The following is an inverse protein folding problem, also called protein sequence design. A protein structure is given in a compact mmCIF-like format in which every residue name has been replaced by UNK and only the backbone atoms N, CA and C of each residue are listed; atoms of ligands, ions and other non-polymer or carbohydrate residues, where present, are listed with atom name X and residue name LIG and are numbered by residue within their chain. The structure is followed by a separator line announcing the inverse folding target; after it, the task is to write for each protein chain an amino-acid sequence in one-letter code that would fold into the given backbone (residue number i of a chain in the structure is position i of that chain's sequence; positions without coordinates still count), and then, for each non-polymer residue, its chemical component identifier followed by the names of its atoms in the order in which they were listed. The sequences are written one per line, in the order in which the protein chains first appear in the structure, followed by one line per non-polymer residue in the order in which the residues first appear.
data_IF_183935549877
#
_entry.id   IF_183935549877
#
_cell.length_a   1.000
_cell.length_b   1.000
_cell.length_c   1.000
_cell.angle_alpha   90.00
_cell.angle_beta   90.00
_cell.angle_gamma   90.00
#
_symmetry.space_group_name_H-M   'P 1'
#
loop_
_entity.id
_entity.type
_entity.pdbx_description
1 polymer ?
#
# COMPACT_ATOMS: atom_id res chain seq x y z
N UNK A 1 -81.89 19.19 -17.87
CA UNK A 1 -81.06 20.63 -18.82
C UNK A 1 -79.78 20.50 -18.33
N UNK A 2 -78.62 20.14 -18.87
CA UNK A 2 -77.10 19.59 -18.52
C UNK A 2 -76.29 21.02 -18.88
N UNK A 3 -76.06 22.08 -17.67
CA UNK A 3 -75.05 22.71 -18.57
C UNK A 3 -74.19 22.68 -18.86
N UNK A 4 -73.25 22.66 -20.43
CA UNK A 4 -72.15 22.33 -20.42
C UNK A 4 -71.34 23.57 -20.04
N UNK A 5 -70.44 22.98 -19.07
CA UNK A 5 -69.31 24.57 -18.68
C UNK A 5 -68.43 24.29 -19.75
N UNK A 6 -68.72 25.24 -20.36
CA UNK A 6 -67.66 25.56 -21.74
C UNK A 6 -66.27 25.63 -21.35
N UNK A 7 -65.21 25.08 -20.50
CA UNK A 7 -63.56 25.56 -20.20
C UNK A 7 -62.70 26.37 -21.68
N UNK A 8 -62.75 27.40 -21.41
CA UNK A 8 -62.05 28.36 -22.29
C UNK A 8 -60.51 27.78 -22.20
N UNK A 9 -59.98 27.35 -22.61
CA UNK A 9 -58.42 27.43 -22.72
C UNK A 9 -58.13 28.33 -23.55
N UNK A 10 -56.84 29.02 -22.51
CA UNK A 10 -55.82 29.95 -23.19
C UNK A 10 -54.92 29.25 -23.49
N UNK A 11 -54.73 29.24 -24.66
CA UNK A 11 -54.04 28.45 -25.50
C UNK A 11 -52.22 28.93 -25.59
N UNK A 12 -52.51 30.64 -25.44
CA UNK A 12 -51.39 31.52 -25.26
C UNK A 12 -50.97 31.29 -23.84
N UNK A 13 -51.05 30.78 -22.60
CA UNK A 13 -50.78 30.49 -21.41
C UNK A 13 -50.17 29.69 -21.52
N UNK A 14 -50.89 28.49 -22.10
CA UNK A 14 -50.17 26.90 -22.36
C UNK A 14 -49.18 26.82 -23.08
N UNK A 15 -49.08 28.14 -24.53
CA UNK A 15 -47.96 27.99 -25.21
C UNK A 15 -46.73 28.79 -24.28
N UNK A 16 -46.88 29.93 -23.70
CA UNK A 16 -46.10 30.54 -22.50
C UNK A 16 -45.10 29.47 -21.81
N UNK A 17 -46.19 29.08 -21.10
CA UNK A 17 -45.08 27.97 -20.11
C UNK A 17 -44.84 26.55 -20.90
N UNK A 18 -44.96 26.20 -22.22
CA UNK A 18 -44.58 25.65 -22.80
C UNK A 18 -42.67 25.87 -23.57
N UNK A 19 -42.82 27.13 -23.52
CA UNK A 19 -41.69 28.20 -23.96
C UNK A 19 -40.96 28.32 -23.33
N UNK A 20 -41.48 29.02 -21.89
CA UNK A 20 -40.46 28.86 -20.23
C UNK A 20 -39.83 27.27 -20.06
N UNK A 21 -40.37 26.35 -20.02
CA UNK A 21 -40.30 24.70 -19.65
C UNK A 21 -39.18 24.83 -20.66
N UNK A 22 -39.30 24.94 -22.17
CA UNK A 22 -37.97 24.88 -23.45
C UNK A 22 -36.94 25.39 -23.19
N UNK A 23 -37.30 26.37 -22.87
CA UNK A 23 -35.60 27.84 -22.35
C UNK A 23 -35.30 27.39 -20.73
N UNK A 24 -35.90 26.83 -19.95
CA UNK A 24 -34.93 26.31 -18.75
C UNK A 24 -34.90 25.22 -19.00
N UNK A 25 -35.05 24.03 -19.85
CA UNK A 25 -34.87 23.06 -20.08
C UNK A 25 -33.47 23.06 -21.07
N UNK A 26 -33.25 24.27 -22.30
CA UNK A 26 -32.31 24.36 -22.61
C UNK A 26 -31.57 25.17 -21.98
N UNK A 27 -31.16 25.94 -20.92
CA UNK A 27 -30.49 26.70 -19.96
C UNK A 27 -29.84 25.57 -18.97
N UNK A 28 -30.59 24.43 -19.14
CA UNK A 28 -29.91 23.22 -17.50
C UNK A 28 -29.24 22.69 -18.63
N UNK A 29 -29.60 22.40 -19.84
CA UNK A 29 -28.57 21.58 -20.81
C UNK A 29 -27.52 22.48 -20.59
N UNK A 30 -27.63 23.75 -21.32
CA UNK A 30 -26.20 24.46 -21.63
C UNK A 30 -25.24 24.29 -20.90
N UNK A 31 -26.08 24.85 -19.29
CA UNK A 31 -25.02 24.67 -17.99
C UNK A 31 -24.51 23.23 -17.75
N UNK A 32 -25.50 22.26 -17.58
CA UNK A 32 -24.48 21.29 -17.54
C UNK A 32 -23.69 20.93 -18.58
N UNK A 33 -24.18 21.15 -19.91
CA UNK A 33 -23.13 20.80 -21.05
C UNK A 33 -22.22 21.69 -20.78
N UNK A 34 -21.92 23.22 -20.22
CA UNK A 34 -20.31 23.82 -20.02
C UNK A 34 -19.94 23.59 -18.95
N UNK A 35 -21.29 22.48 -17.76
CA UNK A 35 -20.23 22.34 -16.45
C UNK A 35 -19.98 20.61 -16.40
N UNK A 36 -19.80 20.05 -17.55
CA UNK A 36 -19.55 18.50 -18.05
C UNK A 36 -18.10 18.66 -16.97
N UNK A 37 -18.07 17.28 -16.04
CA UNK A 37 -16.87 17.50 -14.98
C UNK A 37 -15.45 17.10 -16.30
N UNK A 38 -14.81 18.59 -16.28
CA UNK A 38 -13.28 18.34 -15.95
C UNK A 38 -12.76 17.90 -14.55
N UNK A 39 -12.11 16.52 -15.24
CA UNK A 39 -11.33 16.07 -13.82
C UNK A 39 -10.02 15.76 -13.81
N UNK A 40 -9.38 16.09 -13.24
CA UNK A 40 -8.28 15.57 -13.10
C UNK A 40 -7.72 14.72 -12.18
N UNK A 41 -7.40 13.83 -11.92
CA UNK A 41 -6.62 12.74 -11.50
C UNK A 41 -5.39 12.53 -11.00
N UNK A 42 -4.99 12.45 -9.89
CA UNK A 42 -3.43 12.20 -9.76
C UNK A 42 -3.26 11.06 -9.00
N UNK A 43 -2.55 9.97 -9.16
CA UNK A 43 -2.17 8.78 -9.07
C UNK A 43 -0.42 8.50 -8.82
N UNK A 44 -0.56 7.49 -7.59
CA UNK A 44 0.92 6.85 -8.03
C UNK A 44 0.50 5.55 -7.56
N UNK A 45 1.06 4.43 -8.00
CA UNK A 45 0.84 3.12 -8.24
C UNK A 45 1.79 2.76 -7.08
N UNK A 46 3.25 3.59 -6.96
CA UNK A 46 4.20 2.64 -5.90
C UNK A 46 3.53 3.29 -4.21
N UNK A 47 3.00 4.42 -4.34
CA UNK A 47 2.66 5.23 -3.03
C UNK A 47 1.15 4.43 -2.75
N UNK A 48 0.43 3.65 -3.40
CA UNK A 48 -0.92 3.01 -3.53
C UNK A 48 -1.73 4.35 -3.02
N UNK A 49 -1.28 5.58 -3.68
CA UNK A 49 -2.03 6.70 -3.41
C UNK A 49 -2.74 7.13 -4.48
N UNK A 50 -4.14 7.84 -4.29
CA UNK A 50 -4.73 8.94 -5.37
C UNK A 50 -5.39 10.13 -5.07
N UNK A 51 -5.50 10.97 -5.33
CA UNK A 51 -6.91 12.32 -5.33
C UNK A 51 -7.36 12.61 -6.41
N UNK A 52 -7.97 13.03 -6.62
CA UNK A 52 -8.86 14.11 -7.51
C UNK A 52 -9.09 15.24 -7.36
N UNK A 53 -9.05 15.78 -8.48
CA UNK A 53 -9.61 17.48 -8.33
C UNK A 53 -10.59 17.90 -8.88
N UNK A 54 -11.61 17.91 -8.78
CA UNK A 54 -12.85 19.04 -9.49
C UNK A 54 -12.94 20.69 -9.43
N UNK A 55 -11.96 20.93 -9.16
CA UNK A 55 -12.14 22.94 -9.14
C UNK A 55 -11.86 22.97 -10.56
N UNK A 56 -12.54 24.05 -11.28
CA UNK A 56 -12.45 24.23 -12.92
C UNK A 56 -10.86 24.89 -12.69
N UNK A 57 -11.00 25.92 -12.05
CA UNK A 57 -10.12 26.91 -12.10
C UNK A 57 -8.76 26.28 -11.89
N UNK A 58 -8.69 25.34 -11.26
CA UNK A 58 -7.24 24.86 -10.84
C UNK A 58 -6.97 23.86 -12.12
N UNK A 59 -7.82 22.75 -13.04
CA UNK A 59 -7.64 22.17 -13.58
C UNK A 59 -7.03 22.94 -14.79
N UNK A 60 -7.83 24.21 -15.67
CA UNK A 60 -8.15 25.11 -16.35
C UNK A 60 -5.98 25.71 -16.62
N UNK A 61 -5.38 25.63 -15.36
CA UNK A 61 -4.51 26.61 -14.42
C UNK A 61 -3.38 25.59 -14.97
N UNK A 62 -3.44 24.33 -14.29
CA UNK A 62 -2.62 23.28 -14.35
C UNK A 62 -2.36 22.67 -15.81
N UNK A 63 -3.73 22.35 -16.65
CA UNK A 63 -3.86 22.07 -18.30
C UNK A 63 -2.60 23.07 -19.25
N UNK A 64 -3.24 25.01 -18.76
CA UNK A 64 -2.37 25.54 -19.37
C UNK A 64 -1.04 25.61 -19.06
N UNK A 65 -0.42 25.54 -17.65
CA UNK A 65 1.06 25.21 -17.30
C UNK A 65 2.11 23.96 -18.34
N UNK A 66 0.72 22.89 -18.28
CA UNK A 66 1.35 22.02 -19.03
C UNK A 66 1.72 22.14 -20.48
N UNK A 67 0.81 22.86 -20.84
CA UNK A 67 0.77 23.38 -22.35
C UNK A 67 1.63 24.12 -22.97
N UNK A 68 2.13 25.08 -22.09
CA UNK A 68 3.29 25.79 -21.96
C UNK A 68 4.64 25.82 -21.64
N UNK A 69 4.80 24.26 -21.39
CA UNK A 69 6.36 23.57 -21.16
C UNK A 69 6.77 23.46 -22.01
N UNK A 70 8.42 23.58 -22.54
CA UNK A 70 8.91 23.34 -23.34
C UNK A 70 9.22 21.74 -24.01
N UNK A 71 8.90 21.39 -24.92
CA UNK A 71 8.58 20.01 -25.74
C UNK A 71 10.25 19.97 -25.79
N UNK A 72 10.86 18.45 -25.22
CA UNK A 72 12.22 18.45 -25.56
C UNK A 72 12.40 16.92 -25.82
N UNK A 73 11.63 16.68 -27.45
CA UNK A 73 11.61 15.68 -27.79
C UNK A 73 11.33 14.43 -27.66
N UNK A 74 10.93 13.28 -28.48
CA UNK A 74 10.71 12.44 -28.04
C UNK A 74 11.78 11.49 -27.11
N UNK A 75 11.23 10.82 -26.89
CA UNK A 75 11.84 9.77 -25.15
C UNK A 75 11.20 8.21 -24.86
N UNK A 76 11.96 7.41 -25.16
CA UNK A 76 12.02 6.14 -24.33
C UNK A 76 10.94 6.20 -23.03
N UNK A 77 9.81 5.21 -23.46
CA UNK A 77 8.85 5.68 -21.55
C UNK A 77 9.62 4.50 -20.93
N UNK A 78 10.00 5.42 -19.68
CA UNK A 78 10.51 4.93 -18.70
C UNK A 78 9.41 4.43 -17.99
N UNK A 79 9.19 3.68 -17.20
CA UNK A 79 7.71 3.49 -15.81
C UNK A 79 8.04 4.28 -15.10
N UNK A 80 6.85 5.00 -15.50
CA UNK A 80 6.76 6.23 -14.07
C UNK A 80 6.39 6.48 -12.80
N UNK A 81 6.93 7.14 -11.62
CA UNK A 81 6.62 6.94 -10.15
C UNK A 81 4.82 7.63 -9.64
N UNK A 82 4.76 8.65 -10.67
CA UNK A 82 3.72 9.50 -10.53
C UNK A 82 2.72 10.07 -11.81
N UNK A 83 1.40 10.15 -11.82
CA UNK A 83 0.24 10.36 -13.02
C UNK A 83 -0.40 11.14 -12.73
N UNK A 84 -0.72 11.87 -14.09
CA UNK A 84 -1.79 13.11 -14.02
C UNK A 84 -2.02 12.76 -15.23
N UNK A 85 -3.73 12.37 -14.88
CA UNK A 85 -4.74 12.27 -15.61
C UNK A 85 -5.63 13.37 -15.83
N UNK A 86 -5.56 13.97 -16.97
CA UNK A 86 -6.66 15.44 -17.86
C UNK A 86 -7.91 14.64 -18.22
N UNK A 87 -8.92 14.27 -18.22
CA UNK A 87 -10.29 14.27 -18.68
C UNK A 87 -11.16 15.16 -19.20
N UNK A 88 -11.06 15.40 -20.27
CA UNK A 88 -11.70 16.45 -21.28
C UNK A 88 -13.25 15.54 -22.08
N UNK A 89 -14.37 16.23 -21.92
CA UNK A 89 -15.10 15.51 -22.85
C UNK A 89 -15.03 14.34 -23.87
N UNK A 90 -14.01 14.52 -24.21
CA UNK A 90 -13.38 13.34 -25.62
C UNK A 90 -12.10 12.86 -25.44
N UNK A 91 -11.78 13.29 -24.47
CA UNK A 91 -10.10 12.27 -24.49
C UNK A 91 -9.30 12.44 -23.19
N UNK A 92 -8.82 11.28 -22.35
CA UNK A 92 -7.98 11.43 -21.30
C UNK A 92 -6.56 11.34 -21.83
N UNK A 93 -5.76 13.05 -21.34
CA UNK A 93 -4.32 12.83 -21.45
C UNK A 93 -4.02 12.21 -20.25
N UNK A 94 -2.92 11.52 -20.23
CA UNK A 94 -1.96 11.06 -19.16
C UNK A 94 -0.22 11.55 -19.01
N UNK A 95 -0.10 12.06 -18.44
CA UNK A 95 1.14 12.59 -18.14
C UNK A 95 1.31 11.73 -16.77
N UNK A 96 3.40 11.17 -17.17
CA UNK A 96 3.79 10.63 -16.69
C UNK A 96 5.01 11.31 -16.10
N UNK A 97 5.18 11.53 -14.45
CA UNK A 97 6.82 12.00 -14.32
C UNK A 97 7.52 11.25 -13.01
N UNK A 98 8.76 11.33 -12.89
CA UNK A 98 9.22 11.10 -11.80
C UNK A 98 10.23 11.66 -10.84
N UNK A 99 10.48 12.94 -11.34
CA UNK A 99 11.35 14.25 -10.93
C UNK A 99 9.54 15.55 -11.16
N UNK A 100 9.81 16.46 -10.79
CA UNK A 100 8.91 17.52 -10.53
C UNK A 100 9.30 18.31 -12.21
N UNK A 101 11.15 17.98 -12.32
CA UNK A 101 11.50 18.54 -13.77
C UNK A 101 11.48 18.22 -14.96
N UNK A 102 10.80 17.29 -15.03
CA UNK A 102 10.23 16.59 -16.28
C UNK A 102 9.04 15.53 -16.19
N UNK A 103 8.21 15.84 -17.40
CA UNK A 103 6.89 15.15 -17.66
C UNK A 103 7.21 14.78 -18.98
N UNK A 104 6.05 13.22 -18.90
CA UNK A 104 6.32 12.50 -20.21
C UNK A 104 4.61 12.76 -20.60
N UNK A 105 4.69 12.86 -21.49
CA UNK A 105 3.54 12.73 -22.56
C UNK A 105 3.10 11.41 -23.03
N UNK A 106 1.99 10.59 -22.68
CA UNK A 106 1.84 9.37 -23.08
C UNK A 106 1.27 9.21 -24.73
N UNK A 107 0.19 10.17 -24.44
CA UNK A 107 -0.45 10.15 -25.81
C UNK A 107 0.42 10.98 -27.02
N UNK A 108 0.96 11.72 -26.63
CA UNK A 108 2.02 12.48 -27.82
C UNK A 108 3.40 11.68 -28.26
N UNK A 109 3.90 10.85 -26.61
CA UNK A 109 5.11 10.12 -27.12
C UNK A 109 6.33 11.10 -26.70
N UNK A 110 6.42 12.15 -26.32
CA UNK A 110 7.47 13.28 -26.17
C UNK A 110 7.59 13.48 -24.42
N UNK A 111 8.64 14.44 -24.13
CA UNK A 111 8.78 14.96 -22.94
C UNK A 111 8.48 16.38 -23.02
N UNK A 112 8.45 16.88 -21.54
CA UNK A 112 8.33 18.55 -21.17
C UNK A 112 8.76 19.05 -20.40
N UNK A 113 9.43 19.84 -20.32
CA UNK A 113 10.20 20.03 -19.31
C UNK A 113 10.21 21.39 -18.52
N UNK A 114 9.72 20.99 -17.39
CA UNK A 114 8.91 21.74 -16.12
C UNK A 114 9.19 22.49 -15.95
N UNK A 115 8.89 24.16 -16.13
CA UNK A 115 9.28 25.65 -15.94
C UNK A 115 9.29 25.69 -14.74
N UNK A 116 9.22 26.68 -13.86
CA UNK A 116 9.35 27.03 -12.24
C UNK A 116 8.32 27.37 -11.78
N UNK A 117 6.94 27.85 -12.19
CA UNK A 117 5.42 27.63 -11.57
C UNK A 117 5.23 25.73 -12.02
N UNK A 118 4.88 24.94 -13.38
CA UNK A 118 4.79 23.62 -13.12
C UNK A 118 5.61 23.33 -12.20
N UNK A 119 6.75 23.32 -11.84
CA UNK A 119 7.76 22.16 -10.94
C UNK A 119 6.92 22.52 -9.74
N UNK A 120 7.16 23.83 -9.46
CA UNK A 120 6.20 24.14 -8.17
C UNK A 120 4.50 22.93 -7.93
N UNK A 121 3.90 22.94 -8.56
CA UNK A 121 3.13 22.33 -8.58
C UNK A 121 2.96 20.82 -8.52
N UNK A 122 3.95 20.25 -9.62
CA UNK A 122 4.35 19.34 -9.44
C UNK A 122 4.84 18.32 -8.23
N UNK A 123 5.57 19.36 -7.48
CA UNK A 123 5.72 19.37 -6.08
C UNK A 123 5.05 18.75 -4.96
N UNK A 124 3.77 19.95 -5.33
CA UNK A 124 2.54 19.82 -4.27
C UNK A 124 1.96 18.47 -4.60
N UNK A 125 1.51 17.74 -5.85
CA UNK A 125 1.25 16.42 -6.19
C UNK A 125 1.97 15.70 -5.51
N UNK A 126 3.26 15.78 -5.73
CA UNK A 126 4.11 14.55 -4.80
C UNK A 126 3.76 14.82 -3.37
N UNK A 127 3.74 15.77 -3.11
CA UNK A 127 3.80 15.96 -0.86
C UNK A 127 2.18 15.21 -1.13
N UNK A 128 1.14 15.57 -1.54
CA UNK A 128 -0.44 15.30 -1.43
C UNK A 128 -0.39 13.86 -1.47
N UNK A 129 0.34 12.90 -2.91
CA UNK A 129 0.40 11.23 -2.50
C UNK A 129 1.09 10.95 -1.47
N UNK A 130 2.48 11.66 -1.26
CA UNK A 130 2.92 10.77 0.16
C UNK A 130 2.13 11.19 1.22
N UNK A 131 1.20 12.29 1.61
CA UNK A 131 0.57 12.45 2.39
C UNK A 131 -0.61 11.48 2.81
N UNK A 132 -1.53 11.22 1.28
CA UNK A 132 -2.47 10.11 1.31
C UNK A 132 -1.93 8.50 0.99
N UNK A 133 -0.71 8.67 1.21
CA UNK A 133 -0.75 6.94 1.36
C UNK A 133 -0.31 6.64 2.29
N UNK A 134 -0.97 5.08 2.36
CA UNK A 134 -0.36 4.35 3.67
C UNK A 134 0.43 4.15 3.99
N UNK A 135 1.51 3.94 3.52
CA UNK A 135 2.86 3.54 3.58
C UNK A 135 3.66 4.54 4.48
N UNK A 136 4.80 4.63 5.38
CA UNK A 136 5.64 5.36 6.34
C UNK A 136 7.16 5.43 5.52
N UNK A 137 8.12 6.13 6.09
CA UNK A 137 9.40 6.35 4.95
C UNK A 137 10.19 5.02 6.27
N UNK A 138 10.98 4.35 5.78
CA UNK A 138 11.91 3.50 6.44
C UNK A 138 13.20 4.63 6.83
N UNK A 139 12.90 5.09 7.61
CA UNK A 139 13.76 5.66 8.68
C UNK A 139 14.82 5.07 9.87
N UNK A 140 16.06 5.13 9.79
CA UNK A 140 16.75 4.70 10.89
C UNK A 140 16.42 5.06 12.01
N UNK A 141 16.76 3.82 13.13
CA UNK A 141 16.00 4.22 15.13
C UNK A 141 17.01 5.42 15.41
N UNK A 142 18.22 5.74 15.18
CA UNK A 142 18.63 6.43 15.59
C UNK A 142 17.92 8.21 15.67
N UNK A 143 17.40 8.26 14.19
CA UNK A 143 16.78 9.61 14.07
C UNK A 143 15.33 9.77 14.44
N UNK A 144 14.62 8.17 14.28
CA UNK A 144 13.60 8.09 15.36
C UNK A 144 13.09 8.03 16.51
N UNK A 145 14.42 7.99 17.40
CA UNK A 145 15.11 8.17 18.60
C UNK A 145 15.08 9.72 19.06
N UNK A 146 15.65 10.71 18.25
CA UNK A 146 15.27 12.07 18.83
C UNK A 146 14.49 12.74 18.41
N UNK A 147 13.45 12.53 18.24
CA UNK A 147 11.85 12.60 17.96
C UNK A 147 11.26 12.04 18.54
N UNK A 148 10.90 10.67 18.45
CA UNK A 148 10.17 9.97 19.45
C UNK A 148 10.82 9.49 21.08
N UNK A 149 10.84 10.62 22.13
CA UNK A 149 11.16 10.57 23.42
C UNK A 149 10.27 9.56 24.46
N UNK A 150 11.32 9.23 25.03
CA UNK A 150 10.57 8.22 25.97
C UNK A 150 8.94 9.77 27.17
N UNK A 151 7.91 9.02 27.26
CA UNK A 151 6.87 9.23 27.39
C UNK A 151 6.10 10.37 26.12
N UNK A 152 6.84 10.20 25.05
CA UNK A 152 5.79 10.87 24.05
C UNK A 152 4.61 9.90 23.75
N UNK A 153 3.59 10.43 23.53
CA UNK A 153 2.26 9.37 22.54
C UNK A 153 2.30 9.75 21.31
N UNK A 154 2.46 8.99 20.14
CA UNK A 154 2.19 8.58 19.09
C UNK A 154 0.95 7.85 18.74
N UNK A 155 0.56 8.15 17.32
CA UNK A 155 -0.92 7.55 16.81
C UNK A 155 0.44 6.12 15.67
N UNK A 156 -0.18 4.62 16.46
CA UNK A 156 0.19 3.65 15.18
C UNK A 156 -0.73 3.04 14.43
N UNK A 157 -0.59 3.60 13.13
CA UNK A 157 -2.17 2.17 12.20
C UNK A 157 -1.35 0.85 11.38
N UNK A 158 -1.78 0.06 11.97
CA UNK A 158 -1.40 -1.68 11.13
C UNK A 158 -2.16 -1.76 9.89
N UNK A 159 -0.92 -1.68 9.22
CA UNK A 159 -1.09 -1.87 7.54
C UNK A 159 -1.99 -2.57 7.08
N UNK A 160 -2.33 -3.66 7.57
CA UNK A 160 -3.36 -4.81 7.42
C UNK A 160 -4.34 -4.46 7.36
N UNK A 161 -4.76 -3.83 8.36
CA UNK A 161 -6.17 -3.73 9.34
C UNK A 161 -6.79 -2.20 9.21
N UNK A 162 -5.56 -1.33 9.21
CA UNK A 162 -6.28 -0.12 9.02
C UNK A 162 -6.44 0.73 10.18
N UNK A 163 -6.68 -0.01 11.36
CA UNK A 163 -6.97 0.33 12.79
C UNK A 163 -5.71 1.17 13.55
N UNK A 164 -5.91 2.10 13.95
CA UNK A 164 -5.07 3.29 14.45
C UNK A 164 -5.04 2.87 15.90
N UNK A 165 -3.83 3.10 16.96
CA UNK A 165 -4.02 2.87 18.23
C UNK A 165 -2.79 3.89 18.71
N UNK A 166 -3.25 4.86 19.76
CA UNK A 166 -2.38 5.46 20.48
C UNK A 166 -1.40 4.95 21.56
N UNK A 167 -0.46 5.09 21.56
CA UNK A 167 0.74 4.49 22.02
C UNK A 167 1.60 5.39 22.60
N UNK A 168 1.98 4.94 24.21
CA UNK A 168 3.04 6.04 24.61
C UNK A 168 4.60 5.19 24.77
N UNK A 169 5.45 6.02 24.26
CA UNK A 169 6.85 4.96 24.50
C UNK A 169 7.29 4.99 25.84
N UNK A 170 7.76 4.19 26.56
CA UNK A 170 8.06 3.68 27.85
C UNK A 170 9.48 3.60 28.02
N UNK A 171 10.72 3.22 26.95
CA UNK A 171 11.63 3.03 26.53
C UNK A 171 12.74 2.46 26.02
N UNK A 172 13.32 1.73 25.75
CA UNK A 172 13.87 1.04 24.94
C UNK A 172 15.50 1.29 24.35
N UNK A 173 16.61 0.44 24.40
CA UNK A 173 17.44 1.62 24.07
C UNK A 173 17.78 0.94 21.90
N UNK A 174 17.86 -0.07 21.78
CA UNK A 174 17.68 -0.31 20.33
C UNK A 174 16.49 -0.31 19.39
N UNK A 175 15.50 -0.06 19.98
CA UNK A 175 14.00 -0.33 19.85
C UNK A 175 12.97 0.61 20.87
N UNK A 176 12.33 0.78 20.47
CA UNK A 176 11.09 1.66 21.01
C UNK A 176 10.25 0.58 22.07
N UNK A 177 9.84 0.88 23.34
CA UNK A 177 8.85 0.06 24.03
C UNK A 177 8.02 0.85 24.33
N UNK A 178 6.91 0.44 24.02
CA UNK A 178 5.89 1.21 23.83
C UNK A 178 4.55 0.50 24.66
N UNK A 179 3.68 1.66 25.45
CA UNK A 179 2.30 0.69 26.34
C UNK A 179 1.58 1.41 25.13
N UNK A 180 -0.15 1.06 25.29
CA UNK A 180 -1.25 1.39 24.72
C UNK A 180 -1.64 2.25 25.93
N UNK A 181 -1.85 3.95 25.32
CA UNK A 181 -2.33 4.70 26.16
C UNK A 181 -3.68 4.66 27.53
N UNK A 182 -4.50 3.44 26.99
CA UNK A 182 -5.48 3.46 27.94
C UNK A 182 -6.29 1.91 27.09
N UNK A 183 -7.15 1.42 28.15
CA UNK A 183 -7.66 0.34 28.00
C UNK A 183 -8.31 0.14 26.24
N UNK A 184 -8.89 1.25 26.11
CA UNK A 184 -9.65 1.05 24.56
C UNK A 184 -8.27 0.49 23.60
N UNK A 185 -7.23 1.18 23.65
CA UNK A 185 -6.25 0.85 22.84
C UNK A 185 -5.98 -0.13 23.11
N UNK A 186 -5.04 -0.63 24.41
CA UNK A 186 -5.44 -2.15 24.68
C UNK A 186 -5.99 -3.50 23.88
N UNK A 187 -7.45 -3.24 23.65
CA UNK A 187 -8.35 -3.64 23.05
C UNK A 187 -8.00 -3.64 21.48
N UNK A 188 -8.05 -2.44 20.97
CA UNK A 188 -7.68 -2.27 19.52
C UNK A 188 -6.32 -3.15 19.26
N UNK A 189 -5.12 -2.91 20.22
CA UNK A 189 -3.65 -3.63 19.83
C UNK A 189 -4.39 -5.08 20.02
N UNK A 190 -5.04 -5.97 21.03
CA UNK A 190 -5.33 -6.90 21.02
C UNK A 190 -6.01 -7.74 19.51
N UNK A 191 -7.06 -6.90 19.22
CA UNK A 191 -8.16 -6.66 17.99
C UNK A 191 -6.78 -7.61 16.94
N UNK A 192 -6.15 -6.01 16.27
CA UNK A 192 -4.87 -6.50 15.58
C UNK A 192 -4.52 -7.76 15.22
N UNK A 193 -4.02 -8.38 16.66
CA UNK A 193 -3.38 -10.23 16.94
C UNK A 193 -4.16 -11.54 16.96
N UNK A 194 -5.75 -10.43 16.66
CA UNK A 194 -6.38 -11.95 16.43
C UNK A 194 -7.35 -12.27 18.20
N UNK A 195 -7.18 -10.80 18.68
CA UNK A 195 -7.95 -11.25 20.18
C UNK A 195 -6.94 -12.32 20.79
N UNK A 196 -5.64 -12.42 20.84
CA UNK A 196 -5.00 -12.82 21.62
C UNK A 196 -3.53 -12.67 20.91
N UNK A 197 -2.75 -12.09 22.45
CA UNK A 197 -0.86 -11.95 22.40
C UNK A 197 -0.67 -13.08 21.45
N UNK A 198 0.38 -12.85 20.43
CA UNK A 198 1.25 -14.20 19.80
C UNK A 198 2.75 -13.36 19.36
N UNK A 199 3.55 -14.38 19.12
CA UNK A 199 5.07 -13.64 18.57
C UNK A 199 5.00 -13.17 17.11
N UNK A 200 3.63 -13.25 16.45
CA UNK A 200 3.79 -12.71 15.57
C UNK A 200 3.71 -11.40 15.11
N UNK A 201 4.10 -10.37 14.04
CA UNK A 201 4.47 -9.63 14.13
C UNK A 201 3.95 -8.56 12.57
N UNK A 202 3.63 -7.03 13.16
CA UNK A 202 2.78 -6.62 12.47
C UNK A 202 3.71 -5.35 11.81
N UNK A 203 3.20 -5.25 10.29
CA UNK A 203 3.52 -3.93 9.70
C UNK A 203 2.60 -3.22 9.56
N UNK A 204 3.24 -1.48 10.47
CA UNK A 204 2.93 -0.41 11.43
C UNK A 204 3.48 0.60 10.69
N UNK A 205 2.47 1.43 10.74
CA UNK A 205 3.32 3.00 10.29
C UNK A 205 3.01 3.90 11.44
N UNK A 206 3.82 4.42 11.81
CA UNK A 206 3.66 5.62 13.16
C UNK A 206 3.81 7.18 12.98
N UNK A 207 3.19 7.94 12.98
CA UNK A 207 2.62 9.14 13.04
C UNK A 207 3.62 9.82 14.26
N UNK A 208 4.70 10.04 13.64
CA UNK A 208 5.17 10.86 14.81
C UNK A 208 5.27 12.23 14.04
N UNK A 209 4.74 13.43 14.43
CA UNK A 209 4.67 14.93 14.15
C UNK A 209 4.28 14.69 13.05
N UNK A 210 4.81 15.72 11.60
CA UNK A 210 4.27 15.80 10.30
C UNK A 210 4.93 14.25 9.79
N UNK A 211 5.43 13.53 10.12
CA UNK A 211 6.12 12.43 9.58
C UNK A 211 5.64 11.39 9.42
N UNK A 212 5.54 10.04 9.06
CA UNK A 212 4.89 8.67 9.04
C UNK A 212 6.02 8.14 8.80
N UNK A 213 6.14 6.97 9.80
CA UNK A 213 7.38 6.35 9.47
C UNK A 213 7.13 4.84 9.88
N UNK A 214 7.80 4.40 8.70
CA UNK A 214 8.07 2.63 8.69
C UNK A 214 8.16 1.79 10.07
N UNK A 215 7.36 0.98 10.43
CA UNK A 215 8.01 0.01 11.35
C UNK A 215 7.70 -1.67 11.49
N UNK A 216 8.11 -2.10 12.40
CA UNK A 216 7.40 -3.36 12.92
C UNK A 216 7.30 -3.79 14.33
N UNK A 217 5.71 -3.81 14.64
CA UNK A 217 5.08 -4.18 15.45
C UNK A 217 5.70 -5.26 16.25
N UNK A 218 5.99 -5.58 17.16
CA UNK A 218 5.66 -6.91 17.73
C UNK A 218 5.01 -7.37 18.68
N UNK A 219 4.05 -8.67 18.67
CA UNK A 219 2.87 -8.66 18.97
C UNK A 219 2.75 -9.78 20.50
N UNK A 220 3.88 -9.97 20.88
CA UNK A 220 4.11 -10.62 21.90
C UNK A 220 4.33 -9.31 23.60
N UNK A 221 4.01 -8.56 24.16
CA UNK A 221 4.14 -7.94 24.96
C UNK A 221 5.30 -8.54 25.86
N UNK A 222 6.48 -7.91 26.62
CA UNK A 222 8.03 -8.16 27.38
C UNK A 222 7.68 -7.70 28.50
N UNK A 223 7.79 -8.30 30.04
CA UNK A 223 8.55 -7.93 31.22
C UNK A 223 6.83 -7.71 31.80
N UNK A 224 7.19 -7.89 33.18
CA UNK A 224 6.27 -7.39 34.38
C UNK A 224 5.11 -6.41 33.90
N UNK A 225 5.81 -5.03 32.99
CA UNK A 225 4.85 -3.91 32.64
C UNK A 225 4.40 -3.99 31.32
N UNK A 226 4.06 -5.44 30.74
CA UNK A 226 3.61 -5.66 29.62
C UNK A 226 3.89 -4.90 28.19
N UNK A 227 5.18 -4.38 28.52
CA UNK A 227 5.47 -2.88 26.81
C UNK A 227 5.45 -3.85 25.93
N UNK A 228 5.07 -3.10 24.71
CA UNK A 228 5.48 -4.15 23.29
C UNK A 228 6.98 -3.76 22.44
N UNK A 229 7.45 -4.01 21.59
CA UNK A 229 8.67 -3.63 21.14
C UNK A 229 8.52 -2.88 19.37
N UNK A 230 8.60 -1.83 19.12
CA UNK A 230 8.26 -1.31 18.05
C UNK A 230 10.07 -0.72 17.38
N UNK A 231 10.22 -2.03 16.37
CA UNK A 231 11.53 -2.09 15.16
C UNK A 231 11.73 -1.16 14.39
N UNK A 232 12.40 -0.42 14.27
CA UNK A 232 12.42 0.40 12.77
C UNK A 232 14.04 0.04 12.09
N UNK A 233 14.43 0.58 10.92
CA UNK A 233 15.93 0.20 10.70
C UNK A 233 16.89 0.26 11.17
N UNK A 234 17.61 -0.55 11.18
CA UNK A 234 18.97 -0.41 11.67
C UNK A 234 18.76 -0.62 13.54
N UNK A 235 17.52 -0.70 14.02
CA UNK A 235 17.49 -0.99 15.26
C UNK A 235 18.35 -2.04 15.75
N UNK A 236 19.95 -1.96 15.93
CA UNK A 236 20.85 -2.44 16.88
C UNK A 236 21.84 -2.51 15.85
N UNK A 237 23.35 -2.08 16.33
CA UNK A 237 24.28 -1.44 16.02
C UNK A 237 25.25 -2.84 15.50
N UNK A 238 25.00 -3.89 15.53
CA UNK A 238 26.51 -4.81 15.55
C UNK A 238 25.99 -6.66 15.82
N UNK A 239 24.27 -6.59 15.32
CA UNK A 239 23.91 -7.74 14.65
C UNK A 239 22.74 -7.77 14.27
N UNK A 240 22.55 -8.48 12.58
CA UNK A 240 22.05 -8.40 11.72
C UNK A 240 20.51 -8.45 12.14
N UNK A 241 20.05 -7.13 11.69
CA UNK A 241 18.33 -7.27 12.40
C UNK A 241 17.49 -8.78 11.06
N UNK A 242 16.56 -9.10 12.03
CA UNK A 242 16.01 -10.54 12.47
C UNK A 242 15.06 -10.27 10.55
N UNK A 243 15.36 -11.20 9.95
CA UNK A 243 14.35 -10.85 8.90
C UNK A 243 13.19 -10.52 8.98
N UNK A 244 12.11 -11.46 9.62
CA UNK A 244 10.62 -10.88 9.57
C UNK A 244 10.96 -9.33 9.70
N UNK A 245 11.71 -8.97 10.73
CA UNK A 245 11.18 -7.11 10.97
C UNK A 245 11.71 -6.54 10.20
N UNK A 246 12.72 -6.91 9.13
CA UNK A 246 13.44 -6.24 7.70
C UNK A 246 12.13 -5.85 7.09
N UNK A 247 11.31 -7.41 6.63
CA UNK A 247 10.48 -7.48 5.89
C UNK A 247 9.12 -6.71 5.98
N UNK A 248 8.71 -7.12 7.35
CA UNK A 248 7.67 -5.98 8.00
C UNK A 248 7.67 -4.70 7.92
N UNK A 249 8.84 -3.81 7.75
CA UNK A 249 9.48 -2.78 8.06
C UNK A 249 9.47 -2.05 6.56
N UNK A 250 9.90 -2.91 5.67
CA UNK A 250 9.34 -2.22 4.37
C UNK A 250 8.69 -2.54 3.71
N UNK A 251 7.68 -3.84 4.17
CA UNK A 251 6.16 -3.43 3.82
C UNK A 251 5.46 -2.51 4.19
N UNK A 252 5.79 -1.81 5.61
CA UNK A 252 5.09 -0.66 5.75
C UNK A 252 5.88 0.31 5.07
N UNK A 253 6.90 0.69 4.18
CA UNK A 253 7.27 1.32 3.85
C UNK A 253 7.07 1.26 2.52
N UNK A 254 5.86 -0.04 2.01
CA UNK A 254 5.65 0.02 0.66
C UNK A 254 6.75 -0.32 -0.41
N UNK A 255 8.10 -1.14 0.27
CA UNK A 255 9.27 -1.01 -0.49
C UNK A 255 9.25 -3.09 -0.40
N UNK A 256 9.05 -3.80 -0.21
CA UNK A 256 9.08 -4.98 0.23
C UNK A 256 9.49 -5.98 -1.32
N UNK A 257 8.62 -5.45 -2.29
CA UNK A 257 9.06 -6.23 -3.89
C UNK A 257 10.68 -5.62 -3.77
N UNK A 258 10.73 -4.02 -3.57
CA UNK A 258 12.38 -3.59 -3.52
C UNK A 258 13.29 -4.51 -2.93
N UNK A 259 13.16 -4.30 -1.72
CA UNK A 259 13.86 -5.15 -0.64
C UNK A 259 14.35 -6.64 -1.26
N UNK A 260 13.76 -7.98 -1.84
CA UNK A 260 14.11 -8.74 -2.80
C UNK A 260 14.21 -8.40 -4.92
N UNK A 261 14.72 -7.23 -4.89
CA UNK A 261 15.45 -7.51 -6.41
C UNK A 261 16.19 -8.31 -6.22
N UNK A 262 17.02 -8.21 -7.31
CA UNK A 262 18.15 -9.09 -7.81
C UNK A 262 18.58 -9.91 -6.19
N UNK A 263 17.69 -10.71 -5.31
CA UNK A 263 18.20 -11.26 -4.42
C UNK A 263 18.73 -12.79 -4.63
N UNK A 264 19.47 -13.74 -4.26
CA UNK A 264 19.55 -15.04 -4.49
C UNK A 264 18.15 -15.87 -4.22
N UNK A 265 18.36 -17.00 -4.94
CA UNK A 265 17.70 -17.79 -4.81
C UNK A 265 17.27 -18.22 -2.99
N UNK A 266 18.20 -18.67 -2.44
CA UNK A 266 18.52 -18.61 -1.01
C UNK A 266 17.25 -17.89 -0.37
N UNK A 267 17.56 -16.63 -0.62
CA UNK A 267 17.05 -15.23 -0.08
C UNK A 267 15.38 -14.92 -0.28
N UNK A 268 14.89 -15.53 -1.46
CA UNK A 268 13.38 -15.35 -1.73
C UNK A 268 12.79 -16.69 -1.14
N UNK A 269 13.62 -17.83 -0.94
CA UNK A 269 12.71 -19.10 -0.19
C UNK A 269 12.29 -18.47 0.81
N UNK A 270 13.82 -18.02 1.84
CA UNK A 270 13.68 -17.57 2.83
C UNK A 270 12.99 -16.68 3.44
N UNK A 271 12.72 -15.37 2.07
CA UNK A 271 11.57 -14.29 2.38
C UNK A 271 10.10 -15.10 2.33
N UNK A 272 10.18 -16.11 1.44
CA UNK A 272 8.58 -17.08 1.23
C UNK A 272 8.41 -17.76 2.65
N UNK A 273 9.42 -18.40 3.55
CA UNK A 273 9.13 -18.81 4.59
C UNK A 273 9.27 -17.93 5.40
N UNK A 274 9.59 -16.93 5.70
CA UNK A 274 9.56 -16.04 6.91
C UNK A 274 7.99 -14.97 6.63
N UNK A 275 7.27 -15.50 5.24
CA UNK A 275 6.06 -14.77 5.12
C UNK A 275 4.99 -15.85 5.59
N UNK A 276 5.12 -16.93 5.33
CA UNK A 276 4.52 -18.16 6.10
C UNK A 276 4.31 -18.18 7.45
N UNK A 277 5.54 -17.95 7.83
CA UNK A 277 5.39 -18.07 9.27
C UNK A 277 5.45 -16.49 10.35
N UNK A 278 4.99 -15.59 9.17
CA UNK A 278 4.10 -14.32 10.00
C UNK A 278 2.80 -14.46 9.60
N UNK A 279 2.22 -15.48 9.46
CA UNK A 279 1.22 -15.79 8.55
C UNK A 279 0.63 -14.74 7.66
N UNK A 280 1.43 -13.83 6.66
CA UNK A 280 1.79 -13.16 5.96
C UNK A 280 0.97 -13.14 4.59
N UNK A 281 0.08 -13.83 4.18
CA UNK A 281 -0.32 -14.18 2.77
C UNK A 281 -0.54 -12.99 1.25
N UNK A 282 -0.46 -11.74 2.12
CA UNK A 282 -0.04 -10.91 0.84
C UNK A 282 1.55 -11.02 0.46
N UNK A 283 2.02 -11.09 1.33
CA UNK A 283 3.43 -10.63 1.35
C UNK A 283 3.81 -12.36 0.47
N UNK A 284 3.48 -13.37 1.03
CA UNK A 284 3.85 -14.55 0.53
C UNK A 284 3.70 -14.45 -1.13
N UNK A 285 2.51 -13.66 -1.85
CA UNK A 285 2.33 -13.50 -2.66
C UNK A 285 3.22 -12.95 -3.63
N UNK A 286 3.87 -12.14 -3.21
CA UNK A 286 5.09 -11.71 -3.91
C UNK A 286 6.11 -12.82 -4.20
N UNK A 287 6.26 -13.66 -3.40
CA UNK A 287 7.14 -14.82 -3.92
C UNK A 287 6.94 -16.16 -4.89
N UNK A 288 5.44 -15.82 -5.06
CA UNK A 288 5.04 -17.14 -5.80
C UNK A 288 5.05 -16.91 -7.60
N UNK A 289 5.12 -17.93 -7.60
CA UNK A 289 4.97 -18.04 -9.46
C UNK A 289 3.17 -17.65 -9.56
N UNK A 290 2.61 -17.98 -8.96
CA UNK A 290 0.92 -18.19 -9.00
C UNK A 290 0.08 -17.51 -7.60
N UNK A 291 -0.55 -16.37 -7.62
CA UNK A 291 -0.67 -16.19 -6.17
C UNK A 291 -1.79 -17.40 -5.54
N UNK A 292 -2.07 -17.64 -4.38
CA UNK A 292 -2.65 -17.93 -3.23
C UNK A 292 -4.14 -17.15 -2.66
N UNK A 293 -4.87 -17.92 -2.12
CA UNK A 293 -5.55 -17.13 -1.25
C UNK A 293 -5.21 -16.28 0.08
N UNK A 294 -5.61 -15.03 0.31
CA UNK A 294 -4.55 -14.50 0.95
C UNK A 294 -4.69 -14.79 2.29
N UNK A 295 -6.37 -15.57 3.00
CA UNK A 295 -6.72 -16.37 4.00
C UNK A 295 -6.09 -17.68 3.87
N UNK A 296 -5.09 -17.99 3.26
CA UNK A 296 -5.05 -19.47 3.24
C UNK A 296 -4.41 -19.58 4.18
N UNK A 297 -3.00 -19.06 4.57
CA UNK A 297 -2.42 -19.37 5.40
C UNK A 297 -3.39 -19.15 6.97
N UNK A 298 -3.87 -18.58 7.33
CA UNK A 298 -5.22 -18.66 8.56
C UNK A 298 -5.65 -19.82 8.58
N UNK A 299 -6.66 -19.80 7.41
CA UNK A 299 -7.16 -21.46 7.57
C UNK A 299 -6.77 -22.80 7.50
N UNK A 300 -5.65 -22.74 6.96
CA UNK A 300 -4.60 -23.60 7.07
C UNK A 300 -4.00 -24.27 8.55
N UNK A 301 -4.35 -23.64 9.57
CA UNK A 301 -3.75 -23.51 10.71
C UNK A 301 -2.37 -23.66 11.35
N UNK A 302 -1.48 -23.24 10.61
CA UNK A 302 0.23 -23.09 10.00
C UNK A 302 0.62 -21.79 11.17
N UNK A 303 0.93 -22.60 12.35
CA UNK A 303 1.86 -21.53 13.54
C UNK A 303 2.71 -21.16 12.81
N UNK A 304 3.77 -22.27 12.57
CA UNK A 304 4.82 -21.30 12.37
C UNK A 304 5.80 -22.63 10.94
N UNK A 305 6.73 -22.19 10.70
CA UNK A 305 7.66 -22.67 9.83
C UNK A 305 8.90 -21.73 9.92
N UNK A 306 10.02 -22.69 10.14
CA UNK A 306 11.33 -22.09 10.68
C UNK A 306 12.37 -23.10 9.80
N UNK A 307 13.30 -22.60 8.82
CA UNK A 307 14.47 -22.62 7.92
C UNK A 307 15.25 -23.78 8.77
N UNK A 308 15.41 -24.73 8.94
CA UNK A 308 16.79 -25.58 9.38
C UNK A 308 17.71 -25.73 8.49
N UNK A 309 17.67 -26.19 7.24
CA UNK A 309 18.71 -26.42 6.19
C UNK A 309 18.22 -26.44 4.88
N UNK A 310 19.00 -25.89 4.24
CA UNK A 310 18.79 -25.72 2.42
C UNK A 310 19.74 -26.23 1.57
N UNK A 311 19.57 -27.18 0.63
CA UNK A 311 20.22 -27.91 -0.22
C UNK A 311 19.85 -27.82 -1.35
N UNK A 312 20.78 -26.70 -2.63
CA UNK A 312 20.57 -26.59 -3.83
C UNK A 312 20.78 -28.28 -4.63
N UNK A 313 19.35 -28.26 -5.31
CA UNK A 313 19.72 -30.01 -5.94
C UNK A 313 19.65 -29.80 -7.57
N UNK A 314 19.16 -29.16 -8.22
CA UNK A 314 19.95 -28.80 -9.43
C UNK A 314 19.21 -27.04 -9.22
N UNK A 315 19.92 -26.12 -10.79
CA UNK A 315 19.83 -24.83 -10.96
C UNK A 315 19.05 -24.46 -10.24
N UNK A 316 17.63 -24.46 -10.15
CA UNK A 316 16.22 -23.82 -9.47
C UNK A 316 15.82 -24.53 -8.66
N UNK A 317 16.28 -26.10 -8.65
CA UNK A 317 15.22 -26.41 -7.33
C UNK A 317 16.01 -26.75 -6.07
N UNK A 318 15.45 -26.62 -4.68
CA UNK A 318 16.08 -26.63 -3.84
C UNK A 318 15.17 -27.59 -2.55
N UNK A 319 15.71 -28.85 -2.17
CA UNK A 319 15.29 -29.09 -0.63
C UNK A 319 15.78 -28.71 0.48
N UNK A 320 14.31 -27.85 0.71
CA UNK A 320 14.19 -26.97 2.19
C UNK A 320 13.67 -27.96 3.69
N UNK A 321 14.41 -28.01 4.35
CA UNK A 321 14.16 -28.68 5.53
C UNK A 321 13.84 -27.90 6.89
N UNK A 322 12.33 -27.99 6.85
CA UNK A 322 11.64 -27.43 7.77
C UNK A 322 11.26 -27.86 8.97
N UNK A 323 11.27 -26.68 10.02
CA UNK A 323 10.34 -27.20 11.00
C UNK A 323 8.97 -26.51 11.05
N UNK A 324 7.87 -27.30 11.30
CA UNK A 324 6.83 -26.54 11.13
C UNK A 324 5.42 -26.92 12.52
N UNK A 325 4.75 -26.03 12.68
CA UNK A 325 3.61 -25.79 13.63
C UNK A 325 2.42 -26.02 13.51
N UNK A 326 1.35 -26.73 14.20
CA UNK A 326 -0.34 -26.07 13.69
C UNK A 326 -0.71 -26.17 14.62
N UNK A 327 -1.93 -25.56 14.62
CA UNK A 327 -2.97 -24.90 15.60
C UNK A 327 -3.46 -26.12 16.77
N UNK A 328 -3.47 -27.39 15.50
CA UNK A 328 -4.12 -28.74 16.08
C UNK A 328 -3.09 -29.95 16.30
N UNK A 329 -2.11 -29.38 16.58
CA UNK A 329 -0.73 -30.32 16.54
C UNK A 329 -0.74 -30.48 15.13
N UNK A 330 0.67 -31.86 14.58
CA UNK A 330 1.71 -31.47 15.49
C UNK A 330 2.76 -30.28 15.75
N UNK A 331 3.22 -30.22 16.24
CA UNK A 331 3.84 -29.30 16.81
C UNK A 331 5.97 -29.62 16.66
N UNK A 332 6.60 -28.52 16.38
CA UNK A 332 7.83 -28.79 15.84
C UNK A 332 8.01 -29.84 14.97
N UNK A 333 6.88 -30.04 13.84
CA UNK A 333 7.51 -31.39 13.38
C UNK A 333 8.29 -31.02 12.08
N UNK A 334 9.32 -31.97 11.81
CA UNK A 334 10.38 -31.94 10.76
C UNK A 334 9.94 -32.14 9.39
N UNK A 335 9.96 -31.72 8.37
CA UNK A 335 9.84 -31.80 7.04
C UNK A 335 10.56 -31.52 6.00
N UNK A 336 10.59 -32.18 4.78
CA UNK A 336 11.41 -31.52 3.63
C UNK A 336 10.51 -31.18 2.71
N UNK A 337 10.72 -29.67 2.28
CA UNK A 337 9.83 -29.09 0.83
C UNK A 337 10.60 -29.41 -0.16
N UNK A 338 10.48 -29.86 -1.52
CA UNK A 338 10.85 -29.44 -2.48
C UNK A 338 10.58 -28.35 -3.05
N UNK A 339 11.41 -27.11 -3.53
CA UNK A 339 10.73 -25.72 -3.71
C UNK A 339 11.27 -25.49 -5.55
N UNK A 340 10.64 -25.80 -6.27
CA UNK A 340 10.98 -25.20 -7.84
C UNK A 340 11.10 -23.64 -7.82
N UNK A 341 11.98 -23.06 -8.29
CA UNK A 341 11.71 -21.49 -8.53
C UNK A 341 12.11 -21.16 -9.66
N UNK A 342 11.58 -20.21 -10.34
CA UNK A 342 11.30 -18.94 -11.60
C UNK A 342 12.05 -17.83 -11.47
N UNK A 343 12.70 -17.87 -12.35
CA UNK A 343 13.00 -15.89 -12.27
C UNK A 343 12.39 -15.22 -12.97
N UNK A 344 12.03 -14.65 -12.63
CA UNK A 344 10.58 -13.42 -13.34
C UNK A 344 11.96 -12.15 -13.73
N UNK A 345 11.73 -12.16 -14.90
CA UNK A 345 12.82 -10.82 -15.53
C UNK A 345 12.19 -9.83 -15.23
N UNK A 346 10.73 -9.43 -15.28
CA UNK A 346 10.23 -8.21 -15.26
C UNK A 346 10.23 -7.36 -13.94
N UNK A 347 9.99 -8.09 -12.76
CA UNK A 347 10.00 -8.21 -11.23
C UNK A 347 11.22 -8.06 -10.88
N UNK A 348 12.35 -8.39 -11.37
CA UNK A 348 13.40 -9.16 -11.65
C UNK A 348 13.98 -9.64 -9.71
N UNK A 349 13.11 -10.43 -9.76
CA UNK A 349 13.16 -11.87 -8.16
C UNK A 349 12.61 -12.90 -8.88
N UNK A 350 13.32 -13.79 -7.61
CA UNK A 350 13.10 -15.03 -7.83
C UNK A 350 11.46 -15.82 -6.97
N UNK A 351 10.45 -16.04 -7.88
CA UNK A 351 9.28 -16.76 -7.95
C UNK A 351 9.74 -18.15 -7.22
N UNK A 352 8.61 -19.06 -6.47
CA UNK A 352 8.52 -20.52 -5.72
C UNK A 352 7.19 -20.78 -6.60
N UNK A 353 7.49 -22.14 -7.13
CA UNK A 353 6.22 -22.43 -7.67
C UNK A 353 5.66 -23.18 -5.94
N UNK A 354 4.09 -23.03 -5.87
CA UNK A 354 3.06 -22.75 -4.69
C UNK A 354 3.04 -24.01 -4.61
N UNK A 355 3.67 -25.41 -5.40
CA UNK A 355 3.20 -26.56 -4.90
C UNK A 355 3.47 -26.93 -3.15
N UNK A 356 4.80 -26.57 -3.53
CA UNK A 356 5.57 -26.63 -1.75
C UNK A 356 4.64 -26.56 -0.87
N UNK A 357 3.34 -25.47 -0.97
CA UNK A 357 2.27 -25.42 0.33
C UNK A 357 1.41 -26.70 0.47
N UNK A 358 1.51 -27.29 -0.99
CA UNK A 358 0.22 -28.88 -0.53
C UNK A 358 1.12 -29.60 0.41
N UNK A 359 2.37 -29.98 0.36
CA UNK A 359 3.04 -30.44 1.12
C UNK A 359 2.74 -30.47 2.70
N UNK A 360 3.15 -28.91 3.06
CA UNK A 360 2.97 -28.43 4.43
C UNK A 360 0.82 -28.51 4.66
N UNK A 361 0.29 -28.52 4.03
CA UNK A 361 -0.81 -28.65 4.07
C UNK A 361 -1.43 -30.10 4.67
N UNK A 362 -0.69 -31.36 3.48
CA UNK A 362 -0.86 -32.44 3.81
C UNK A 362 -0.43 -33.46 5.36
N UNK A 363 0.38 -32.20 5.25
CA UNK A 363 1.48 -33.18 6.71
C UNK A 363 0.84 -32.67 8.09
N UNK A 364 -0.28 -31.60 7.79
CA UNK A 364 -1.50 -31.58 9.00
C UNK A 364 -2.15 -32.37 9.12
N UNK A 365 -3.25 -33.15 8.23
CA UNK A 365 -4.09 -33.62 7.70
C UNK A 365 -3.59 -35.22 8.40
N UNK A 366 -2.36 -35.56 8.57
CA UNK A 366 -1.82 -37.31 8.65
C UNK A 366 -2.02 -37.78 10.17
N UNK A 367 -2.59 -36.90 10.76
CA UNK A 367 -3.19 -37.08 12.07
C UNK A 367 -4.61 -36.22 12.62
#
# INVERSE_FOLDING_TARGET
MGSSKVVFIDLRKIFLQLLAISMAVSLFFAYRWWNEPYLIKFSSPELAASYDSKDPVYIKRLDRLIKEAKTTGPTDQKPGRFYVHITSRRHTRTYVFNAPSLLYNKEEGVSLQADAPLRAELKKIIIELKRKSPYGEPVPWPTVKQSFLINKTVMIRDLDSGIKIWVTRRGGYNLARIAPVNQVNKSLLKKIFGGKWSWKRRAVVVYLENKKIAACLAGMPQGKEQLFSLYFVDAGTNKSMNLANKMLIFKAAGQIKKMFKKTSPEEAILGALTAIDQQDGRTLNIFLTRPVPRDLLKKSGIISVTLRNLYKLDGTCYKAVVSASFARGPYNRWCSLKIDLKYNRQESLYQLNPAFLQKLLIIKNTY
#
